data_IF_575815879810
#
_entry.id   IF_575815879810
#
_cell.length_a   1.000
_cell.length_b   1.000
_cell.length_c   1.000
_cell.angle_alpha   90.00
_cell.angle_beta   90.00
_cell.angle_gamma   90.00
#
_symmetry.space_group_name_H-M   'P 1'
#
loop_
_entity.id
_entity.type
_entity.pdbx_description
1 polymer ?
#
# COMPACT_ATOMS: atom_id res chain seq x y z
N UNK A 1 -16.92 -2.66 -24.69
CA UNK A 1 -16.04 -3.56 -25.57
C UNK A 1 -14.76 -3.23 -25.05
N UNK A 2 -14.36 -4.27 -24.22
CA UNK A 2 -12.74 -4.64 -23.75
C UNK A 2 -11.41 -3.90 -24.40
N UNK A 3 -10.18 -3.46 -24.03
CA UNK A 3 -8.96 -3.36 -24.55
C UNK A 3 -8.18 -4.26 -24.19
N UNK A 4 -7.24 -4.84 -24.83
CA UNK A 4 -6.38 -6.17 -25.17
C UNK A 4 -4.66 -5.45 -25.34
N UNK A 5 -4.16 -6.41 -25.04
CA UNK A 5 -2.67 -6.62 -24.43
C UNK A 5 -2.58 -8.21 -25.09
N UNK A 6 -1.19 -8.47 -26.12
CA UNK A 6 -1.17 -9.68 -26.35
C UNK A 6 0.22 -9.59 -26.82
N UNK A 7 0.71 -10.60 -26.10
CA UNK A 7 2.01 -10.90 -26.51
C UNK A 7 3.50 -9.58 -26.89
N UNK A 8 3.32 -8.55 -25.92
CA UNK A 8 3.41 -7.25 -26.40
C UNK A 8 4.77 -7.24 -26.13
N UNK A 9 6.01 -6.66 -26.99
CA UNK A 9 7.15 -6.12 -26.96
C UNK A 9 6.99 -4.71 -27.28
N UNK A 10 7.06 -3.78 -26.26
CA UNK A 10 6.90 -2.31 -26.86
C UNK A 10 8.06 -1.74 -26.31
N UNK A 11 8.73 -0.64 -26.99
CA UNK A 11 9.77 0.56 -26.24
C UNK A 11 10.42 1.24 -27.71
N UNK A 12 11.61 1.94 -27.36
CA UNK A 12 11.62 3.10 -27.94
C UNK A 12 12.56 3.14 -29.35
N UNK A 13 14.24 2.86 -29.13
CA UNK A 13 15.26 2.08 -30.01
C UNK A 13 15.33 0.51 -29.98
N UNK A 14 14.25 0.06 -28.53
CA UNK A 14 14.53 -1.53 -28.24
C UNK A 14 13.49 -1.69 -27.40
N UNK A 15 12.71 -2.95 -27.22
CA UNK A 15 11.97 -3.57 -26.35
C UNK A 15 12.09 -3.19 -24.81
N UNK A 16 11.89 -2.44 -24.31
CA UNK A 16 12.17 -1.75 -22.68
C UNK A 16 10.70 -2.75 -22.10
N UNK A 17 9.65 -2.78 -22.72
CA UNK A 17 8.63 -3.66 -21.86
C UNK A 17 7.81 -5.20 -22.73
N UNK A 18 8.02 -5.98 -21.87
CA UNK A 18 7.68 -7.30 -21.91
C UNK A 18 6.49 -7.66 -21.34
N UNK A 19 5.36 -8.51 -21.87
CA UNK A 19 4.27 -8.53 -21.45
C UNK A 19 3.62 -10.51 -22.34
N UNK A 20 4.18 -11.18 -21.56
CA UNK A 20 3.96 -11.83 -21.88
C UNK A 20 2.22 -12.64 -21.76
N UNK A 21 1.58 -13.20 -22.63
CA UNK A 21 0.19 -13.68 -22.32
C UNK A 21 -0.80 -12.53 -23.11
N UNK A 22 -2.16 -12.62 -22.12
CA UNK A 22 -3.43 -11.82 -22.63
C UNK A 22 -3.72 -10.90 -21.19
N UNK A 23 -3.40 -9.56 -21.39
CA UNK A 23 -3.89 -8.71 -20.26
C UNK A 23 -5.29 -7.97 -21.00
N UNK A 24 -6.18 -7.99 -20.27
CA UNK A 24 -7.69 -7.35 -20.71
C UNK A 24 -8.14 -6.14 -19.73
N UNK A 25 -8.64 -5.03 -20.19
CA UNK A 25 -8.92 -4.14 -19.26
C UNK A 25 -10.49 -3.63 -20.37
N UNK A 26 -11.40 -4.24 -18.83
CA UNK A 26 -12.65 -4.18 -19.20
C UNK A 26 -13.43 -2.62 -18.46
N UNK A 27 -14.28 -2.30 -19.36
CA UNK A 27 -15.18 -0.93 -19.00
C UNK A 27 -15.85 -1.17 -17.79
N UNK A 28 -16.39 0.15 -16.88
CA UNK A 28 -16.14 -0.01 -15.26
C UNK A 28 -15.33 -0.17 -14.69
N UNK A 29 -14.14 -0.43 -14.94
CA UNK A 29 -13.34 -0.35 -13.76
C UNK A 29 -11.72 0.38 -14.19
N UNK A 30 -11.20 0.87 -12.97
CA UNK A 30 -9.94 1.30 -12.88
C UNK A 30 -8.93 0.30 -12.54
N UNK A 31 -7.81 0.63 -13.50
CA UNK A 31 -6.56 -0.02 -13.16
C UNK A 31 -5.11 0.71 -13.24
N UNK A 32 -4.79 0.46 -11.66
CA UNK A 32 -3.72 1.02 -10.87
C UNK A 32 -2.76 0.29 -11.44
N UNK A 33 -1.68 0.64 -12.43
CA UNK A 33 0.24 0.61 -12.45
C UNK A 33 0.61 1.16 -11.65
N UNK A 34 1.12 -0.04 -10.71
CA UNK A 34 2.18 0.17 -9.99
C UNK A 34 3.79 -0.29 -10.02
N UNK A 35 4.53 0.20 -9.35
CA UNK A 35 6.02 -0.39 -9.35
C UNK A 35 6.75 0.54 -9.19
N UNK A 36 8.34 0.63 -9.10
CA UNK A 36 9.36 1.13 -8.84
C UNK A 36 9.20 2.26 -10.32
N UNK A 37 9.99 3.59 -10.13
CA UNK A 37 10.33 3.71 -11.43
C UNK A 37 11.41 3.41 -12.06
N UNK A 38 10.95 3.79 -13.64
CA UNK A 38 11.88 2.75 -14.68
C UNK A 38 11.47 1.44 -14.94
N UNK A 39 10.36 1.10 -14.45
CA UNK A 39 9.79 -0.56 -14.45
C UNK A 39 9.06 -0.39 -15.49
N UNK A 40 8.54 0.31 -16.14
CA UNK A 40 8.11 0.19 -17.93
C UNK A 40 6.60 0.64 -18.22
N UNK A 41 5.88 1.33 -16.64
CA UNK A 41 4.60 1.96 -16.39
C UNK A 41 4.36 2.60 -17.60
N UNK A 42 4.99 3.86 -17.62
CA UNK A 42 4.72 4.94 -18.60
C UNK A 42 5.14 4.76 -20.33
N UNK A 43 5.74 3.56 -20.06
CA UNK A 43 6.24 3.08 -21.90
C UNK A 43 4.92 2.61 -22.07
N UNK A 44 4.18 1.62 -21.22
CA UNK A 44 2.94 0.47 -21.54
C UNK A 44 2.27 1.50 -21.91
N UNK A 45 1.86 2.35 -20.75
CA UNK A 45 0.63 3.24 -21.08
C UNK A 45 1.12 4.26 -22.20
N UNK A 46 1.89 4.38 -22.93
CA UNK A 46 2.33 5.03 -24.67
C UNK A 46 1.93 4.27 -25.18
N UNK A 47 2.43 3.08 -25.29
CA UNK A 47 2.29 1.95 -26.20
C UNK A 47 0.66 1.82 -26.24
N UNK A 48 -0.10 1.65 -24.78
CA UNK A 48 -1.63 1.44 -24.94
C UNK A 48 -2.06 2.60 -25.84
N UNK A 49 -1.42 3.88 -25.84
CA UNK A 49 -2.34 5.27 -26.89
C UNK A 49 -1.60 5.39 -28.07
N UNK A 50 -1.09 4.46 -28.74
CA UNK A 50 -0.18 3.81 -29.94
C UNK A 50 1.18 4.77 -30.14
N UNK A 51 1.42 5.58 -29.09
CA UNK A 51 2.78 6.24 -29.15
C UNK A 51 3.97 5.86 -29.30
N UNK A 52 4.09 4.54 -28.86
CA UNK A 52 5.60 3.91 -28.43
C UNK A 52 5.47 2.89 -29.77
N UNK A 53 6.53 2.44 -30.25
CA UNK A 53 6.68 1.16 -31.31
C UNK A 53 6.15 0.03 -30.74
N UNK A 54 5.44 -0.41 -31.12
CA UNK A 54 5.35 -1.85 -30.90
C UNK A 54 6.32 -2.78 -32.12
N UNK A 55 7.20 -3.83 -30.84
CA UNK A 55 8.12 -4.66 -31.80
C UNK A 55 7.49 -6.15 -31.93
N UNK A 56 7.16 -6.89 -31.45
CA UNK A 56 5.69 -8.10 -31.23
C UNK A 56 4.81 -7.92 -29.98
N UNK A 57 3.68 -8.45 -31.07
CA UNK A 57 2.61 -8.86 -30.14
C UNK A 57 1.63 -7.35 -30.78
N UNK A 58 0.22 -7.15 -30.26
CA UNK A 58 -0.61 -6.47 -31.01
C UNK A 58 -1.65 -5.62 -29.65
N UNK A 59 -2.28 -5.25 -29.63
CA UNK A 59 -2.68 -3.97 -28.89
C UNK A 59 -4.21 -3.97 -29.46
N UNK A 60 -5.86 -4.17 -28.97
CA UNK A 60 -6.46 -4.07 -29.61
C UNK A 60 -7.80 -3.55 -28.23
N UNK A 61 -8.55 -2.71 -29.53
CA UNK A 61 -9.88 -2.81 -28.79
C UNK A 61 -11.00 -3.41 -29.22
N UNK A 62 -11.67 -4.17 -28.19
CA UNK A 62 -12.78 -5.03 -29.38
C UNK A 62 -11.83 -5.87 -30.25
N UNK A 63 -12.01 -6.14 -31.48
CA UNK A 63 -11.38 -7.10 -32.68
C UNK A 63 -10.48 -6.23 -33.27
N UNK A 64 -10.32 -4.62 -33.10
CA UNK A 64 -9.86 -3.80 -33.96
C UNK A 64 -8.22 -3.65 -33.16
N UNK A 65 -7.22 -3.72 -33.93
CA UNK A 65 -5.59 -3.11 -33.68
C UNK A 65 -6.06 -2.04 -33.67
N UNK A 66 -5.48 -1.08 -32.14
CA UNK A 66 -4.98 0.46 -32.37
C UNK A 66 -4.22 0.78 -33.46
N UNK A 67 -3.16 0.35 -34.48
CA UNK A 67 -2.61 0.89 -35.11
C UNK A 67 -3.09 0.50 -36.49
N UNK A 68 -4.64 -0.24 -36.87
CA UNK A 68 -5.56 0.36 -37.86
C UNK A 68 -6.38 1.22 -37.81
N UNK A 69 -6.52 1.82 -36.67
CA UNK A 69 -7.61 2.89 -36.60
C UNK A 69 -6.44 4.47 -37.01
N UNK A 70 -7.03 5.35 -37.89
CA UNK A 70 -6.52 6.53 -38.09
C UNK A 70 -5.97 7.02 -36.48
N UNK A 71 -5.24 8.45 -36.88
CA UNK A 71 -4.93 8.80 -35.53
C UNK A 71 -6.73 9.92 -35.55
N UNK A 72 -7.14 10.22 -36.21
CA UNK A 72 -8.53 10.67 -35.94
C UNK A 72 -9.63 9.75 -35.05
N UNK A 73 -9.58 8.61 -35.32
CA UNK A 73 -10.19 7.83 -35.22
C UNK A 73 -9.96 6.73 -33.53
N UNK A 74 -8.34 6.68 -33.26
CA UNK A 74 -7.77 6.91 -32.33
C UNK A 74 -8.11 7.33 -31.02
N UNK A 75 -8.00 8.74 -31.38
CA UNK A 75 -7.97 9.62 -30.65
C UNK A 75 -9.37 9.93 -30.23
N UNK A 76 -10.56 9.63 -31.00
CA UNK A 76 -11.47 8.96 -30.35
C UNK A 76 -11.91 8.24 -29.24
N UNK A 77 -11.47 7.38 -29.65
CA UNK A 77 -11.28 6.21 -28.64
C UNK A 77 -10.63 6.27 -27.58
N UNK A 78 -9.11 6.45 -27.24
CA UNK A 78 -8.32 6.47 -26.19
C UNK A 78 -7.72 8.35 -26.41
N UNK A 79 -7.73 8.22 -24.84
CA UNK A 79 -6.97 9.80 -24.07
C UNK A 79 -5.97 9.68 -23.33
N UNK A 80 -4.85 10.27 -23.85
CA UNK A 80 -3.99 10.06 -22.86
C UNK A 80 -3.01 11.48 -21.89
N UNK A 81 -3.07 11.16 -20.34
CA UNK A 81 -2.57 12.51 -20.23
C UNK A 81 -1.32 12.13 -19.49
N UNK A 82 -0.24 12.63 -20.27
CA UNK A 82 0.97 12.84 -19.63
C UNK A 82 1.59 13.20 -18.46
N UNK A 83 2.54 13.11 -18.50
CA UNK A 83 3.29 13.04 -16.31
C UNK A 83 4.00 14.50 -16.74
N UNK A 84 4.44 15.36 -17.64
CA UNK A 84 4.81 16.39 -17.78
C UNK A 84 4.36 17.20 -18.72
N UNK A 85 3.88 18.06 -18.41
CA UNK A 85 3.03 18.96 -19.56
C UNK A 85 4.08 20.33 -19.93
N UNK A 86 4.49 20.49 -20.67
CA UNK A 86 4.91 20.87 -20.96
C UNK A 86 4.54 21.89 -22.66
N UNK A 87 3.75 23.47 -22.20
CA UNK A 87 3.54 24.22 -22.98
C UNK A 87 4.84 25.31 -23.20
N UNK A 88 5.51 25.59 -24.12
CA UNK A 88 6.23 27.16 -24.67
C UNK A 88 5.40 27.86 -24.95
N UNK A 89 4.37 28.27 -24.70
CA UNK A 89 3.67 28.98 -25.53
C UNK A 89 2.10 29.62 -24.38
N UNK A 90 2.08 30.66 -24.66
CA UNK A 90 1.20 31.41 -24.18
C UNK A 90 -0.56 31.25 -23.94
N UNK A 91 -0.81 29.99 -24.17
CA UNK A 91 -2.22 29.61 -24.43
C UNK A 91 -3.27 30.00 -22.93
N UNK A 92 -4.21 30.18 -23.14
CA UNK A 92 -5.12 30.08 -21.56
C UNK A 92 -5.57 28.72 -21.98
N UNK A 93 -5.65 28.64 -20.17
CA UNK A 93 -6.80 27.16 -20.04
C UNK A 93 -7.69 26.82 -20.37
N UNK A 94 -8.53 27.70 -20.88
CA UNK A 94 -10.08 27.72 -22.29
C UNK A 94 -9.16 26.98 -23.35
N UNK A 95 -8.20 27.51 -24.07
CA UNK A 95 -7.46 26.88 -25.20
C UNK A 95 -7.21 25.61 -25.00
N UNK A 96 -6.43 25.47 -24.26
CA UNK A 96 -5.71 24.38 -24.01
C UNK A 96 -6.98 22.93 -23.42
N UNK A 97 -7.70 23.06 -23.06
CA UNK A 97 -8.97 22.17 -22.70
C UNK A 97 -9.56 21.84 -24.21
N UNK A 98 -9.40 23.10 -24.79
CA UNK A 98 -10.41 22.79 -25.96
C UNK A 98 -9.53 21.85 -27.05
N UNK A 99 -8.24 22.02 -27.34
CA UNK A 99 -7.10 20.67 -27.62
C UNK A 99 -7.66 19.64 -27.82
N UNK A 100 -8.67 19.19 -26.65
CA UNK A 100 -8.76 18.14 -26.15
C UNK A 100 -9.94 17.61 -27.05
N UNK A 101 -10.59 18.73 -27.87
CA UNK A 101 -11.70 18.14 -28.61
C UNK A 101 -11.74 18.45 -30.49
N UNK A 102 -10.15 18.55 -30.66
CA UNK A 102 -10.01 18.23 -31.77
C UNK A 102 -10.22 17.25 -32.41
N UNK A 103 -10.54 16.24 -32.16
CA UNK A 103 -10.74 14.89 -33.07
C UNK A 103 -12.38 14.92 -33.60
N UNK A 104 -13.35 16.03 -32.89
CA UNK A 104 -14.86 16.45 -33.47
C UNK A 104 -14.85 17.25 -33.95
N UNK A 105 -13.86 18.37 -34.25
CA UNK A 105 -14.08 19.15 -35.32
C UNK A 105 -13.52 18.73 -36.33
N UNK A 106 -15.24 19.49 -37.57
CA UNK A 106 -15.05 19.29 -39.11
C UNK A 106 -13.94 20.25 -39.48
N UNK A 107 -14.01 22.25 -38.89
CA UNK A 107 -12.55 22.60 -39.44
C UNK A 107 -11.37 22.49 -38.27
N UNK A 108 -10.29 22.94 -39.07
CA UNK A 108 -9.10 22.83 -38.55
C UNK A 108 -8.90 24.77 -37.81
N UNK A 109 -9.92 25.41 -37.93
CA UNK A 109 -9.75 27.02 -37.38
C UNK A 109 -10.98 27.03 -36.75
N UNK A 110 -11.77 26.69 -36.62
CA UNK A 110 -12.91 26.98 -36.07
C UNK A 110 -12.83 26.00 -35.04
N UNK A 111 -13.56 25.91 -34.10
CA UNK A 111 -14.44 25.32 -32.57
C UNK A 111 -15.80 25.48 -32.95
N UNK A 112 -16.26 25.09 -32.62
CA UNK A 112 -17.94 24.60 -32.45
C UNK A 112 -18.37 25.19 -31.47
N UNK A 113 -19.58 26.09 -30.72
CA UNK A 113 -20.09 26.04 -29.95
C UNK A 113 -20.15 25.32 -28.73
N UNK A 114 -20.22 23.38 -29.39
CA UNK A 114 -20.60 22.51 -28.58
C UNK A 114 -19.34 22.43 -28.10
N UNK A 115 -18.53 22.06 -28.38
CA UNK A 115 -16.88 21.87 -28.19
C UNK A 115 -16.59 22.84 -27.17
N UNK A 116 -17.21 24.20 -27.19
CA UNK A 116 -16.76 25.00 -25.99
C UNK A 116 -17.13 24.94 -25.09
N UNK A 117 -18.47 24.72 -25.36
CA UNK A 117 -19.22 24.23 -24.10
C UNK A 117 -19.12 23.06 -22.88
N UNK A 118 -18.29 22.14 -23.75
CA UNK A 118 -17.95 20.73 -23.47
C UNK A 118 -16.42 21.07 -22.58
N UNK A 119 -15.73 21.83 -23.22
CA UNK A 119 -14.62 22.30 -22.48
C UNK A 119 -14.78 23.08 -21.73
N UNK A 120 -15.93 24.16 -21.38
CA UNK A 120 -15.77 24.92 -20.14
C UNK A 120 -16.60 23.89 -18.71
N UNK A 121 -17.65 23.17 -19.59
CA UNK A 121 -18.11 21.99 -18.01
C UNK A 121 -17.36 21.56 -17.56
N UNK A 122 -15.43 20.84 -18.54
CA UNK A 122 -14.79 20.16 -17.46
C UNK A 122 -14.01 21.10 -17.12
N UNK A 123 -13.70 22.46 -17.37
CA UNK A 123 -13.04 23.49 -16.32
C UNK A 123 -13.28 23.72 -15.36
N UNK A 124 -15.08 23.57 -15.18
CA UNK A 124 -16.21 23.62 -14.45
C UNK A 124 -15.48 22.32 -13.16
N UNK A 125 -15.44 21.16 -13.85
CA UNK A 125 -15.80 20.16 -13.15
C UNK A 125 -14.10 20.31 -12.15
N UNK A 126 -13.14 20.42 -12.65
CA UNK A 126 -11.54 20.49 -12.07
C UNK A 126 -11.26 22.12 -11.47
N UNK A 127 -12.43 22.49 -10.89
CA UNK A 127 -12.61 23.72 -9.84
C UNK A 127 -11.36 24.70 -11.01
N UNK A 128 -11.61 24.97 -12.41
CA UNK A 128 -10.29 25.98 -13.01
C UNK A 128 -11.31 27.42 -13.25
N UNK A 129 -12.57 27.34 -12.99
CA UNK A 129 -13.39 27.94 -14.02
C UNK A 129 -12.77 29.79 -14.10
N UNK A 130 -12.66 30.44 -12.39
CA UNK A 130 -11.79 31.36 -12.55
C UNK A 130 -10.67 31.93 -13.25
N UNK A 131 -10.10 30.39 -13.55
CA UNK A 131 -8.81 30.48 -14.34
C UNK A 131 -8.91 30.25 -16.19
N UNK A 132 -10.03 30.27 -15.99
CA UNK A 132 -10.28 30.03 -17.69
C UNK A 132 -9.49 30.76 -18.74
N UNK A 133 -9.53 31.57 -18.62
CA UNK A 133 -8.78 32.76 -19.60
C UNK A 133 -7.23 33.38 -18.89
N UNK A 134 -6.69 32.90 -17.57
CA UNK A 134 -5.13 32.65 -17.32
C UNK A 134 -4.18 32.27 -18.19
N UNK A 135 -3.48 32.50 -18.48
CA UNK A 135 -2.48 31.99 -19.24
C UNK A 135 -1.63 30.71 -18.55
N UNK A 136 -1.45 29.34 -18.87
CA UNK A 136 -0.76 28.44 -18.89
C UNK A 136 0.70 28.59 -18.09
N UNK A 137 1.66 29.42 -18.59
CA UNK A 137 2.34 29.71 -18.20
C UNK A 137 2.84 30.64 -16.92
N UNK A 138 1.34 30.90 -16.43
CA UNK A 138 1.04 32.08 -15.05
C UNK A 138 0.48 31.15 -14.22
N UNK A 139 0.19 30.21 -14.31
CA UNK A 139 -0.65 29.37 -13.43
C UNK A 139 0.08 28.35 -12.62
N UNK A 140 -0.27 27.92 -11.26
CA UNK A 140 0.45 26.83 -10.68
C UNK A 140 0.82 25.63 -11.17
N UNK A 141 1.87 24.58 -10.41
CA UNK A 141 1.80 23.32 -11.29
C UNK A 141 0.63 22.46 -11.46
N UNK A 142 -0.48 22.40 -10.25
CA UNK A 142 -0.90 21.97 -9.87
C UNK A 142 -2.44 22.20 -10.64
N UNK A 143 -2.34 23.55 -11.12
CA UNK A 143 -4.04 24.03 -12.04
C UNK A 143 -3.52 23.66 -13.57
N UNK A 144 -2.09 23.39 -13.88
CA UNK A 144 -1.04 23.17 -14.84
C UNK A 144 -2.14 21.89 -14.62
N UNK A 145 -1.97 20.71 -14.20
CA UNK A 145 -2.27 19.37 -14.10
C UNK A 145 -3.42 19.16 -14.06
N UNK A 146 -4.10 19.80 -13.38
CA UNK A 146 -5.62 19.92 -13.45
C UNK A 146 -6.16 20.63 -15.09
N UNK A 147 -5.51 21.73 -15.62
CA UNK A 147 -5.49 21.90 -16.75
C UNK A 147 -5.53 20.34 -18.13
N UNK A 148 -4.54 19.72 -17.62
CA UNK A 148 -4.16 18.66 -18.40
C UNK A 148 -5.18 17.36 -18.20
N UNK A 149 -5.67 17.34 -17.18
CA UNK A 149 -6.47 16.41 -17.07
C UNK A 149 -7.95 17.00 -17.21
N UNK A 150 -8.68 18.26 -17.11
CA UNK A 150 -9.45 18.95 -18.03
C UNK A 150 -9.62 18.22 -19.47
N UNK A 151 -8.38 18.79 -20.25
CA UNK A 151 -8.19 18.31 -21.62
C UNK A 151 -8.68 16.89 -22.34
N UNK A 152 -8.02 16.13 -21.28
CA UNK A 152 -8.36 14.92 -21.43
C UNK A 152 -9.87 14.07 -21.28
N UNK A 153 -10.47 14.52 -20.07
CA UNK A 153 -11.63 14.59 -20.09
C UNK A 153 -12.77 15.15 -21.27
N UNK A 154 -12.57 16.62 -21.49
CA UNK A 154 -13.17 16.84 -22.65
C UNK A 154 -12.96 16.34 -23.76
N UNK A 155 -11.82 15.34 -24.09
CA UNK A 155 -11.33 14.50 -25.31
C UNK A 155 -12.65 13.28 -25.62
N UNK A 156 -13.45 13.08 -24.81
CA UNK A 156 -14.63 12.22 -23.87
C UNK A 156 -14.74 10.59 -24.79
N UNK A 157 -13.24 10.60 -24.82
CA UNK A 157 -12.90 8.83 -25.39
C UNK A 157 -13.63 7.64 -24.23
N UNK A 158 -13.51 6.88 -24.94
CA UNK A 158 -13.87 5.07 -24.20
C UNK A 158 -12.48 4.92 -23.27
N UNK A 159 -11.64 5.18 -23.85
CA UNK A 159 -10.38 4.78 -22.54
C UNK A 159 -9.53 5.86 -22.49
N UNK A 160 -9.55 6.09 -21.08
CA UNK A 160 -8.64 6.78 -20.27
C UNK A 160 -7.34 6.78 -19.82
N UNK A 161 -6.39 7.10 -20.28
CA UNK A 161 -4.95 6.41 -20.33
C UNK A 161 -3.99 8.02 -19.06
N UNK A 162 -3.41 7.68 -17.93
CA UNK A 162 -3.48 8.68 -16.72
C UNK A 162 -2.27 8.41 -16.43
N UNK A 163 -1.13 9.19 -16.94
CA UNK A 163 0.72 8.88 -16.10
C UNK A 163 0.60 9.68 -14.96
N UNK A 164 0.43 9.34 -13.96
CA UNK A 164 0.64 10.11 -12.35
C UNK A 164 -0.52 11.49 -12.87
N UNK A 165 -1.71 11.28 -12.96
CA UNK A 165 -2.58 12.22 -12.70
C UNK A 165 -2.44 13.49 -11.47
N UNK A 166 -2.11 12.90 -10.73
CA UNK A 166 -2.42 13.22 -8.98
C UNK A 166 -0.99 13.99 -8.65
N UNK A 167 0.08 13.97 -9.61
CA UNK A 167 1.43 14.39 -8.92
C UNK A 167 1.20 16.17 -8.55
N UNK A 168 2.19 16.34 -7.54
CA UNK A 168 2.14 18.37 -7.74
C UNK A 168 0.88 18.72 -7.43
N UNK A 169 -0.29 17.99 -7.12
CA UNK A 169 -1.40 18.43 -6.33
C UNK A 169 -1.17 18.64 -4.38
N UNK A 170 -2.12 19.30 -3.53
CA UNK A 170 -2.16 19.27 -2.69
C UNK A 170 -3.81 18.35 -2.63
N UNK A 171 -4.05 17.64 -1.44
CA UNK A 171 -4.59 16.64 -0.67
C UNK A 171 -6.27 16.68 -1.04
N UNK A 172 -6.75 17.75 -1.16
CA UNK A 172 -8.29 17.61 -1.97
C UNK A 172 -8.03 17.86 -2.96
N UNK A 173 -7.35 18.31 -3.78
CA UNK A 173 -7.38 18.43 -5.63
C UNK A 173 -6.86 16.96 -6.39
N UNK A 174 -6.14 16.49 -5.10
CA UNK A 174 -5.72 14.99 -5.47
C UNK A 174 -7.07 14.20 -5.53
N UNK A 175 -7.14 13.93 -4.80
CA UNK A 175 -8.83 13.25 -4.32
C UNK A 175 -9.69 13.74 -4.99
N UNK A 176 -9.72 15.08 -5.49
CA UNK A 176 -10.72 15.46 -6.31
C UNK A 176 -10.69 14.89 -7.73
N UNK A 177 -9.13 14.74 -8.42
CA UNK A 177 -9.04 13.87 -9.66
C UNK A 177 -9.50 12.75 -9.96
N UNK A 178 -9.08 11.95 -8.48
CA UNK A 178 -9.25 10.14 -8.49
C UNK A 178 -10.73 9.96 -8.39
N UNK A 179 -11.60 10.90 -7.79
CA UNK A 179 -13.04 10.72 -7.62
C UNK A 179 -13.51 11.25 -9.08
N UNK A 180 -13.01 12.01 -9.87
CA UNK A 180 -13.46 12.42 -10.98
C UNK A 180 -13.59 10.75 -12.00
N UNK A 181 -11.88 10.44 -11.98
CA UNK A 181 -11.32 9.00 -12.86
C UNK A 181 -11.84 8.18 -12.76
N UNK A 182 -12.56 7.99 -11.31
CA UNK A 182 -13.29 6.84 -10.74
C UNK A 182 -14.84 6.56 -11.23
N UNK A 183 -15.42 7.88 -11.53
CA UNK A 183 -16.87 8.16 -11.84
C UNK A 183 -16.42 7.81 -13.59
N UNK A 184 -15.79 8.33 -14.28
CA UNK A 184 -15.34 8.14 -15.49
C UNK A 184 -15.27 6.40 -15.84
N UNK A 185 -14.74 5.95 -15.15
CA UNK A 185 -15.05 4.20 -14.91
C UNK A 185 -16.40 4.14 -15.19
N UNK A 186 -16.71 4.31 -13.57
CA UNK A 186 -18.38 3.80 -13.57
C UNK A 186 -19.70 4.86 -14.28
N UNK A 187 -19.11 5.57 -15.73
CA UNK A 187 -19.54 5.78 -16.55
C UNK A 187 -19.65 4.98 -18.09
N UNK A 188 -19.04 3.67 -17.25
CA UNK A 188 -18.62 2.80 -18.39
C UNK A 188 -17.18 2.73 -19.67
N UNK A 189 -16.26 3.86 -19.22
CA UNK A 189 -15.20 4.01 -19.44
C UNK A 189 -14.03 2.77 -19.07
N UNK A 190 -12.98 2.71 -19.57
CA UNK A 190 -11.87 1.79 -19.34
C UNK A 190 -10.76 3.31 -18.55
N UNK A 191 -10.44 3.19 -17.66
CA UNK A 191 -9.50 4.20 -16.79
C UNK A 191 -7.83 3.17 -16.90
N UNK A 192 -6.99 3.85 -17.08
CA UNK A 192 -5.64 3.02 -17.19
C UNK A 192 -4.97 4.40 -16.39
N UNK A 193 -4.20 4.16 -14.72
CA UNK A 193 -3.71 4.81 -14.04
C UNK A 193 -2.11 4.79 -13.80
N UNK A 194 -1.02 5.27 -13.83
CA UNK A 194 -0.25 4.75 -13.27
C UNK A 194 0.26 5.83 -11.86
N UNK A 195 0.01 4.63 -10.77
CA UNK A 195 0.19 5.19 -9.37
C UNK A 195 1.44 5.17 -8.61
N UNK A 196 2.10 5.87 -7.93
CA UNK A 196 3.26 5.73 -7.33
C UNK A 196 2.80 5.54 -5.53
N UNK A 197 1.91 5.79 -5.09
CA UNK A 197 1.33 5.60 -3.90
C UNK A 197 0.96 4.22 -3.56
N UNK A 198 1.36 3.33 -2.85
CA UNK A 198 0.25 2.35 -3.20
C UNK A 198 -0.93 2.19 -2.12
N UNK A 199 -0.75 3.02 -1.24
CA UNK A 199 -2.48 3.44 -0.46
C UNK A 199 -3.33 3.79 -1.25
N UNK A 200 -2.90 4.84 -2.08
CA UNK A 200 -3.63 5.69 -2.66
C UNK A 200 -4.40 4.36 -3.86
N UNK A 201 -3.70 3.32 -4.55
CA UNK A 201 -4.42 2.44 -5.12
C UNK A 201 -4.91 1.79 -4.90
N UNK A 202 -4.78 0.90 -3.67
CA UNK A 202 -5.88 0.29 -3.07
C UNK A 202 -7.61 0.78 -2.56
N UNK A 203 -7.43 2.17 -2.92
CA UNK A 203 -8.51 2.76 -2.11
C UNK A 203 -9.56 2.96 -3.81
N UNK A 204 -8.28 3.29 -4.99
CA UNK A 204 -9.15 3.27 -5.87
C UNK A 204 -9.27 2.78 -7.18
N UNK A 205 -8.55 1.60 -6.94
CA UNK A 205 -8.62 0.41 -8.43
C UNK A 205 -9.50 -0.40 -8.15
N UNK A 206 -9.88 -0.71 -8.92
CA UNK A 206 -10.75 -2.10 -9.05
C UNK A 206 -9.57 -3.35 -9.46
N UNK A 207 -8.14 -3.18 -10.15
CA UNK A 207 -7.50 -3.82 -10.30
C UNK A 207 -6.06 -3.42 -10.04
N UNK A 208 -4.88 -4.06 -10.09
CA UNK A 208 -3.92 -3.40 -9.88
C UNK A 208 -2.59 -4.13 -10.64
N UNK A 209 -1.95 -3.70 -11.55
CA UNK A 209 -0.70 -4.12 -12.58
C UNK A 209 0.54 -3.93 -11.77
N UNK A 210 0.72 -4.89 -10.75
CA UNK A 210 2.44 -4.49 -10.64
C UNK A 210 3.44 -4.77 -11.60
N UNK A 211 4.81 -4.13 -11.54
CA UNK A 211 5.74 -4.22 -12.58
C UNK A 211 6.73 -3.74 -12.33
N UNK A 212 7.73 -4.53 -12.88
CA UNK A 212 9.72 -4.48 -12.56
C UNK A 212 9.77 -4.96 -13.83
N UNK A 213 11.39 -4.13 -13.73
CA UNK A 213 12.35 -4.46 -15.43
C UNK A 213 11.24 -4.82 -16.43
N UNK A 214 9.90 -3.86 -16.79
CA UNK A 214 9.39 -4.30 -17.81
C UNK A 214 8.75 -5.27 -17.76
N UNK A 215 8.11 -5.87 -17.13
CA UNK A 215 7.39 -7.11 -16.97
C UNK A 215 6.38 -6.73 -15.79
N UNK A 216 5.29 -7.70 -15.86
CA UNK A 216 4.14 -7.78 -15.41
C UNK A 216 4.40 -8.79 -14.55
N UNK A 217 4.53 -8.57 -12.86
CA UNK A 217 4.85 -9.68 -11.58
C UNK A 217 3.53 -9.97 -11.16
N UNK A 218 2.44 -9.12 -11.12
CA UNK A 218 0.86 -10.11 -10.86
C UNK A 218 0.17 -8.80 -11.55
N UNK A 219 -0.90 -9.35 -11.20
CA UNK A 219 -2.28 -9.05 -11.55
C UNK A 219 -3.70 -9.21 -11.28
N UNK A 220 -4.67 -8.33 -10.41
CA UNK A 220 -5.83 -9.12 -9.63
C UNK A 220 -6.25 -7.93 -9.17
N UNK A 221 -7.35 -8.22 -8.00
CA UNK A 221 -7.77 -7.33 -6.99
C UNK A 221 -6.29 -6.23 -6.16
N UNK A 222 -6.76 -5.28 -5.56
CA UNK A 222 -5.36 -4.42 -4.76
C UNK A 222 -5.11 -5.62 -3.47
N UNK A 223 -6.47 -6.19 -2.63
CA UNK A 223 -6.04 -7.27 -1.77
C UNK A 223 -4.97 -8.48 -2.62
N UNK A 224 -5.41 -9.22 -3.22
CA UNK A 224 -4.48 -9.74 -3.63
C UNK A 224 -3.28 -9.57 -4.04
N UNK A 225 -3.01 -8.66 -5.24
CA UNK A 225 -1.80 -7.76 -5.60
C UNK A 225 -1.10 -7.38 -4.46
N UNK A 226 -1.05 -6.59 -3.65
CA UNK A 226 -0.70 -5.74 -2.97
C UNK A 226 -0.18 -6.74 -1.39
N UNK A 227 0.66 -7.57 -1.88
CA UNK A 227 0.77 -8.47 -0.56
C UNK A 227 2.59 -8.57 -0.36
N UNK A 228 2.87 -8.87 0.77
CA UNK A 228 3.81 -8.84 1.55
C UNK A 228 4.60 -9.49 0.74
N UNK A 229 4.72 -10.06 0.01
CA UNK A 229 5.56 -10.86 -1.00
C UNK A 229 5.84 -9.90 -2.27
N UNK A 230 5.06 -9.82 -3.06
CA UNK A 230 5.02 -9.01 -3.95
C UNK A 230 4.93 -7.83 -3.52
N UNK A 231 4.99 -7.11 -2.73
CA UNK A 231 5.93 -5.58 -2.27
C UNK A 231 7.40 -5.89 -2.12
N UNK A 232 7.57 -6.91 -1.27
CA UNK A 232 9.39 -7.24 -0.91
C UNK A 232 9.96 -7.38 -2.20
N UNK A 233 9.56 -8.05 -3.19
CA UNK A 233 10.06 -8.71 -4.69
C UNK A 233 9.96 -7.47 -5.35
N UNK A 234 9.34 -6.64 -5.55
CA UNK A 234 8.96 -5.60 -6.61
C UNK A 234 9.73 -3.95 -5.97
N UNK A 235 9.90 -4.09 -4.96
CA UNK A 235 10.29 -2.57 -4.40
C UNK A 235 11.47 -3.23 -2.90
N UNK A 236 11.87 -4.19 -2.93
CA UNK A 236 12.66 -4.10 -1.96
C UNK A 236 12.96 -3.92 -0.55
N UNK A 237 11.30 -3.77 0.09
CA UNK A 237 11.26 -3.25 0.97
C UNK A 237 10.01 -4.69 2.12
N UNK A 238 10.68 -4.44 3.25
CA UNK A 238 9.13 -5.56 3.80
C UNK A 238 7.94 -4.19 4.36
N UNK A 239 6.64 -5.08 4.15
CA UNK A 239 5.54 -4.33 4.33
C UNK A 239 4.83 -5.20 5.12
N UNK A 240 3.64 -4.59 5.59
CA UNK A 240 2.49 -5.28 6.71
C UNK A 240 1.15 -4.98 5.98
N UNK A 241 0.39 -5.48 5.70
CA UNK A 241 -1.01 -5.27 4.71
C UNK A 241 -1.54 -6.16 5.32
N UNK A 242 -3.01 -5.13 6.11
CA UNK A 242 -4.04 -4.89 6.65
C UNK A 242 -4.96 -4.24 6.28
N UNK A 243 -6.01 -4.83 6.87
CA UNK A 243 -7.60 -4.16 7.04
C UNK A 243 -7.65 -3.23 8.20
N UNK A 244 -7.49 -2.21 8.08
CA UNK A 244 -7.84 -0.50 8.73
C UNK A 244 -9.64 -1.35 9.84
N UNK A 245 -9.51 -0.03 11.13
CA UNK A 245 -10.66 -0.56 11.38
C UNK A 245 -11.84 -0.11 10.62
N UNK A 246 -12.06 0.92 9.34
CA UNK A 246 -12.74 0.96 8.41
C UNK A 246 -13.45 -0.01 7.04
N UNK A 247 -12.19 -0.64 7.45
CA UNK A 247 -12.24 -2.33 6.99
C UNK A 247 -11.61 -1.96 5.21
N UNK A 248 -10.75 -1.16 4.98
CA UNK A 248 -9.93 -0.26 4.16
C UNK A 248 -8.82 -1.30 4.50
N UNK A 249 -8.06 -1.60 2.64
CA UNK A 249 -7.01 -2.00 3.03
C UNK A 249 -6.08 -1.03 2.78
N UNK A 250 -4.85 -1.54 3.80
CA UNK A 250 -3.96 -0.48 4.27
C UNK A 250 -2.24 -1.01 4.70
N UNK A 251 -1.58 -0.07 4.27
CA UNK A 251 -0.08 -0.94 3.36
C UNK A 251 1.06 -0.03 4.28
N UNK A 252 1.48 -0.62 5.42
CA UNK A 252 2.65 -0.07 6.60
C UNK A 252 4.30 -0.74 5.87
N UNK A 253 4.76 0.20 5.79
CA UNK A 253 6.52 -0.09 5.43
C UNK A 253 7.23 -0.58 6.44
N UNK A 254 7.52 -1.36 6.79
CA UNK A 254 8.42 -1.65 7.73
C UNK A 254 10.11 -1.71 7.79
N UNK A 255 10.84 -1.02 8.38
CA UNK A 255 12.56 -1.06 8.07
C UNK A 255 12.74 -2.13 9.42
N UNK A 256 12.93 -3.71 8.60
CA UNK A 256 13.37 -4.36 9.52
C UNK A 256 15.61 -4.22 9.04
N UNK A 257 15.82 -4.01 10.33
CA UNK A 257 17.35 -4.16 11.12
C UNK A 257 18.02 -5.63 9.95
N UNK A 258 19.17 -5.89 10.46
CA UNK A 258 19.94 -7.09 10.00
C UNK A 258 19.05 -7.74 11.19
N UNK A 259 18.95 -9.35 10.37
CA UNK A 259 18.48 -10.50 12.17
C UNK A 259 19.30 -10.32 13.10
N UNK A 260 18.88 -9.96 14.19
CA UNK A 260 19.74 -10.02 15.32
C UNK A 260 19.07 -11.64 15.89
N UNK A 261 20.14 -12.57 16.50
CA UNK A 261 20.24 -13.58 17.13
C UNK A 261 19.55 -13.56 18.43
N UNK A 262 18.88 -12.64 18.80
CA UNK A 262 18.02 -12.56 20.06
C UNK A 262 16.87 -13.15 19.92
N UNK A 263 16.00 -14.28 20.36
CA UNK A 263 14.73 -14.59 20.64
C UNK A 263 14.19 -13.90 21.75
N UNK A 264 12.89 -13.06 21.67
CA UNK A 264 12.13 -12.89 22.74
C UNK A 264 10.83 -13.57 22.46
N UNK A 265 10.47 -13.71 23.98
CA UNK A 265 9.47 -14.00 23.88
C UNK A 265 7.82 -13.02 24.89
N UNK A 266 7.28 -12.94 24.26
CA UNK A 266 6.60 -11.45 24.85
C UNK A 266 4.97 -12.27 25.54
N UNK A 267 4.93 -12.19 26.90
CA UNK A 267 3.58 -12.29 27.17
C UNK A 267 2.84 -11.12 27.13
N UNK A 268 1.69 -11.46 26.51
CA UNK A 268 0.75 -10.12 26.08
C UNK A 268 -0.81 -10.36 26.49
N UNK A 269 -1.42 -9.54 26.24
CA UNK A 269 -2.84 -9.47 25.96
C UNK A 269 -3.95 -8.15 26.03
N UNK A 270 -4.49 -8.36 25.17
CA UNK A 270 -5.67 -7.00 25.57
C UNK A 270 -4.85 -5.85 24.76
N UNK A 271 -3.98 -6.04 23.36
CA UNK A 271 -3.86 -4.80 22.72
C UNK A 271 -2.14 -4.33 23.22
N UNK A 272 -1.57 -4.89 24.19
CA UNK A 272 -0.78 -4.47 25.44
C UNK A 272 0.89 -4.24 24.57
N UNK A 273 0.99 -5.16 23.51
CA UNK A 273 2.00 -5.86 23.03
C UNK A 273 1.85 -5.06 21.44
N UNK A 274 1.06 -4.30 20.96
CA UNK A 274 1.09 -3.70 19.38
C UNK A 274 2.11 -3.33 19.10
N UNK A 275 2.67 -2.13 20.22
CA UNK A 275 3.74 -1.40 19.63
C UNK A 275 5.15 -1.98 20.07
N UNK A 276 5.11 -2.88 21.11
CA UNK A 276 6.17 -3.52 21.73
C UNK A 276 6.58 -4.80 20.29
N UNK A 277 5.67 -5.85 19.34
CA UNK A 277 5.90 -6.15 18.07
C UNK A 277 6.45 -5.60 17.45
N UNK A 278 5.99 -4.49 17.06
CA UNK A 278 6.35 -3.50 16.03
C UNK A 278 8.09 -3.21 16.42
N UNK A 279 8.54 -2.53 16.99
CA UNK A 279 9.51 -2.52 17.87
C UNK A 279 10.53 -3.96 17.35
N UNK A 280 10.59 -4.76 17.74
CA UNK A 280 10.89 -5.74 18.01
C UNK A 280 11.33 -6.24 16.64
N UNK A 281 10.51 -6.31 15.91
CA UNK A 281 10.42 -6.73 14.50
C UNK A 281 11.44 -5.84 13.82
N UNK A 282 11.21 -4.47 13.82
CA UNK A 282 11.94 -3.63 13.73
C UNK A 282 13.18 -3.79 13.68
N UNK A 283 13.87 -4.00 14.95
CA UNK A 283 14.96 -4.29 15.55
C UNK A 283 15.94 -5.88 14.93
N UNK A 284 15.11 -6.21 13.89
CA UNK A 284 15.08 -7.65 13.64
C UNK A 284 15.34 -8.98 14.42
N UNK A 285 14.73 -8.82 15.98
CA UNK A 285 14.52 -9.69 16.68
C UNK A 285 14.04 -11.16 16.39
N UNK A 286 14.64 -11.93 16.71
CA UNK A 286 13.15 -13.18 16.44
C UNK A 286 12.37 -13.13 17.49
N UNK A 287 10.86 -13.09 17.10
CA UNK A 287 9.99 -12.48 18.35
C UNK A 287 8.68 -14.02 18.20
N UNK A 288 8.77 -14.73 19.48
CA UNK A 288 7.65 -15.31 19.75
C UNK A 288 6.73 -14.93 20.94
N UNK A 289 5.29 -14.98 21.00
CA UNK A 289 4.30 -15.17 21.91
C UNK A 289 2.97 -16.15 22.09
N UNK A 290 2.38 -16.20 23.51
CA UNK A 290 1.81 -16.91 23.78
C UNK A 290 1.43 -16.76 25.07
N UNK A 291 0.31 -17.37 25.75
CA UNK A 291 -1.06 -18.56 25.09
C UNK A 291 -1.32 -16.73 24.55
N UNK A 292 -2.29 -16.52 23.64
CA UNK A 292 -3.33 -15.56 23.05
C UNK A 292 -4.72 -16.34 22.75
N UNK A 293 -5.45 -15.40 22.98
CA UNK A 293 -6.96 -15.46 22.63
C UNK A 293 -7.16 -15.39 21.14
N UNK A 294 -7.90 -16.16 20.60
CA UNK A 294 -7.87 -15.67 18.72
C UNK A 294 -8.79 -14.20 18.26
N UNK A 295 -9.32 -13.62 19.60
CA UNK A 295 -10.40 -12.63 19.17
C UNK A 295 -9.53 -11.42 20.30
N UNK A 296 -8.10 -11.80 20.53
CA UNK A 296 -7.20 -10.90 21.04
C UNK A 296 -7.05 -9.87 20.01
N UNK A 297 -6.74 -8.35 20.39
CA UNK A 297 -6.12 -7.38 19.55
C UNK A 297 -4.46 -7.76 19.55
N UNK A 298 -4.08 -8.21 20.50
CA UNK A 298 -2.62 -8.78 20.20
C UNK A 298 -2.66 -9.92 19.30
N UNK A 299 -3.37 -10.76 19.42
CA UNK A 299 -3.13 -12.11 18.46
C UNK A 299 -3.32 -11.94 17.05
N UNK A 300 -4.54 -10.94 16.58
CA UNK A 300 -4.40 -10.29 15.41
C UNK A 300 -3.07 -9.98 15.17
N UNK A 301 -2.31 -8.88 16.20
CA UNK A 301 -1.07 -7.62 15.53
C UNK A 301 -0.28 -8.99 15.26
N UNK A 302 0.08 -9.99 16.14
CA UNK A 302 0.81 -10.80 16.08
C UNK A 302 0.88 -11.75 14.50
N UNK A 303 -0.16 -12.30 14.07
CA UNK A 303 -0.35 -12.26 12.90
C UNK A 303 0.10 -11.57 11.44
N UNK A 304 -0.14 -10.21 12.00
CA UNK A 304 0.56 -9.21 10.72
C UNK A 304 1.59 -9.42 10.96
N UNK A 305 2.59 -9.03 11.69
CA UNK A 305 3.98 -9.42 11.69
C UNK A 305 4.36 -10.43 11.53
N UNK A 306 3.69 -11.68 11.47
CA UNK A 306 4.15 -12.78 11.31
C UNK A 306 5.00 -13.72 12.56
N UNK A 307 4.44 -13.41 13.70
CA UNK A 307 5.26 -13.63 14.82
C UNK A 307 4.70 -15.07 15.17
N UNK A 308 4.83 -15.97 15.41
CA UNK A 308 4.89 -17.26 15.87
C UNK A 308 3.91 -16.91 17.42
N UNK A 309 2.87 -17.63 17.22
CA UNK A 309 1.91 -17.35 18.01
C UNK A 309 1.56 -18.83 19.08
N UNK A 310 1.36 -19.46 20.30
CA UNK A 310 0.59 -20.51 20.91
C UNK A 310 -0.82 -19.39 21.37
N UNK A 311 -2.15 -20.31 20.90
CA UNK A 311 -3.39 -19.25 21.24
C UNK A 311 -4.42 -20.25 21.32
N UNK A 312 -5.69 -19.89 22.03
CA UNK A 312 -6.44 -20.50 22.45
C UNK A 312 -7.96 -19.59 22.07
N UNK A 313 -9.02 -20.62 22.41
CA UNK A 313 -10.29 -19.65 21.65
C UNK A 313 -10.56 -18.88 23.09
N UNK A 314 -11.58 -18.19 22.76
CA UNK A 314 -12.11 -16.71 22.75
C UNK A 314 -13.08 -17.58 24.59
N UNK A 315 -12.08 -16.81 26.18
CA UNK A 315 -12.95 -16.73 26.86
C UNK A 315 -12.68 -18.32 27.62
N UNK A 316 -12.03 -19.10 27.09
CA UNK A 316 -11.64 -20.44 27.21
C UNK A 316 -10.09 -20.09 28.85
N UNK A 317 -9.84 -21.19 29.33
CA UNK A 317 -8.83 -21.15 30.16
C UNK A 317 -7.53 -21.70 29.03
N UNK A 318 -6.42 -21.24 29.76
CA UNK A 318 -5.15 -22.34 28.67
C UNK A 318 -5.31 -23.28 28.66
N UNK A 319 -5.22 -24.43 28.19
CA UNK A 319 -5.05 -26.10 28.49
C UNK A 319 -3.43 -26.45 28.53
N UNK A 320 -3.89 -27.40 28.70
CA UNK A 320 -2.25 -28.05 28.98
C UNK A 320 -1.19 -28.34 28.20
N UNK A 321 -1.80 -28.13 26.65
CA UNK A 321 -1.09 -28.79 25.63
C UNK A 321 -0.45 -27.18 25.53
N UNK A 322 -1.51 -26.20 25.31
CA UNK A 322 -1.09 -24.51 24.90
C UNK A 322 0.05 -24.11 26.14
N UNK A 323 -0.01 -24.70 27.41
CA UNK A 323 0.75 -23.94 28.52
C UNK A 323 1.84 -24.04 28.11
N UNK A 324 2.04 -26.27 27.91
CA UNK A 324 3.39 -27.11 27.63
C UNK A 324 4.21 -26.22 26.37
N UNK A 325 3.50 -25.72 25.03
CA UNK A 325 4.07 -25.55 24.40
C UNK A 325 4.65 -23.90 24.73
N UNK A 326 3.87 -22.98 25.34
CA UNK A 326 4.15 -21.69 25.53
C UNK A 326 5.65 -21.66 26.45
N UNK A 327 5.68 -22.75 27.64
CA UNK A 327 7.03 -23.09 28.45
C UNK A 327 7.65 -23.28 27.34
N UNK A 328 7.86 -23.89 26.38
CA UNK A 328 9.30 -24.80 25.39
C UNK A 328 9.37 -23.13 24.79
N UNK A 329 8.83 -22.13 24.27
CA UNK A 329 9.05 -21.16 23.69
C UNK A 329 9.97 -20.21 24.93
N UNK A 330 9.07 -19.98 25.81
CA UNK A 330 9.69 -19.09 26.78
C UNK A 330 11.63 -19.48 27.42
N UNK A 331 11.49 -20.94 27.57
CA UNK A 331 12.69 -21.75 27.58
C UNK A 331 13.86 -21.12 26.80
N UNK A 332 13.37 -21.42 25.31
CA UNK A 332 14.36 -20.67 24.18
C UNK A 332 14.66 -19.38 23.74
N UNK A 333 13.65 -18.21 24.48
CA UNK A 333 14.12 -17.13 24.59
C UNK A 333 15.16 -16.99 25.37
N UNK A 334 16.01 -15.84 24.85
CA UNK A 334 16.90 -15.14 25.60
C UNK A 334 16.46 -14.49 26.31
N UNK A 335 15.50 -13.48 25.94
CA UNK A 335 14.78 -13.08 26.83
C UNK A 335 13.02 -12.84 27.02
N UNK A 336 12.38 -12.67 27.81
CA UNK A 336 11.09 -13.05 28.36
C UNK A 336 10.29 -11.25 28.63
N UNK A 337 9.61 -10.91 28.25
CA UNK A 337 8.68 -9.72 28.17
C UNK A 337 7.41 -9.37 28.62
N UNK A 338 7.40 -9.83 29.65
CA UNK A 338 5.82 -9.52 30.30
C UNK A 338 5.15 -7.90 30.34
N UNK A 339 4.28 -8.07 29.44
CA UNK A 339 3.54 -6.62 29.22
C UNK A 339 2.57 -6.17 30.61
N UNK A 340 2.02 -5.10 30.57
CA UNK A 340 1.29 -4.34 31.42
C UNK A 340 0.19 -5.17 31.10
N UNK A 341 -0.22 -5.78 32.19
CA UNK A 341 -1.53 -6.86 31.24
C UNK A 341 -2.36 -7.07 32.59
N UNK A 342 -4.07 -7.07 32.38
CA UNK A 342 -4.52 -7.58 33.99
C UNK A 342 -4.57 -8.96 33.42
N UNK A 343 -4.54 -9.47 34.79
CA UNK A 343 -4.73 -11.20 34.94
C UNK A 343 -6.28 -11.79 35.46
N UNK A 344 -6.73 -12.54 34.88
CA UNK A 344 -7.65 -13.34 34.87
C UNK A 344 -7.29 -15.12 35.12
N UNK A 345 -8.43 -15.35 35.76
CA UNK A 345 -8.68 -17.22 35.54
C UNK A 345 -7.89 -17.86 34.16
N UNK A 346 -8.20 -17.02 33.30
CA UNK A 346 -8.00 -17.32 31.82
C UNK A 346 -6.61 -17.11 31.33
N UNK A 347 -5.87 -16.53 31.87
CA UNK A 347 -4.30 -15.92 31.33
C UNK A 347 -3.54 -16.21 32.42
N UNK A 348 -3.84 -16.17 33.84
CA UNK A 348 -2.88 -16.56 35.02
C UNK A 348 -1.84 -17.83 34.44
N UNK A 349 -2.12 -18.92 34.07
CA UNK A 349 -0.83 -19.48 33.24
C UNK A 349 -0.19 -19.00 32.32
N UNK A 350 -0.43 -17.83 31.64
CA UNK A 350 1.12 -17.05 31.18
C UNK A 350 1.86 -16.43 32.16
N UNK A 351 1.26 -15.66 33.14
CA UNK A 351 2.26 -15.69 34.82
C UNK A 351 2.61 -16.84 34.91
N UNK A 352 2.50 -17.91 35.09
CA UNK A 352 3.02 -18.83 35.68
C UNK A 352 4.18 -19.86 34.99
N UNK A 353 3.78 -19.84 33.37
CA UNK A 353 4.66 -20.18 32.72
C UNK A 353 6.32 -19.38 32.58
N UNK A 354 6.28 -18.36 32.71
CA UNK A 354 7.42 -17.28 33.05
C UNK A 354 8.37 -17.60 34.47
N UNK A 355 7.99 -17.99 35.09
CA UNK A 355 8.55 -19.19 36.26
C UNK A 355 9.88 -19.90 35.47
N UNK A 356 9.90 -20.14 34.05
CA UNK A 356 10.87 -21.25 33.07
C UNK A 356 11.56 -20.19 32.82
N UNK A 357 11.35 -18.25 32.59
CA UNK A 357 12.25 -17.70 31.57
C UNK A 357 13.88 -18.10 32.30
N UNK A 358 14.57 -17.85 31.58
CA UNK A 358 16.29 -17.59 31.63
C UNK A 358 16.25 -16.22 32.31
N UNK A 359 15.41 -15.03 32.04
CA UNK A 359 15.76 -13.37 31.63
C UNK A 359 14.08 -13.03 31.39
N UNK A 360 13.92 -12.17 32.72
CA UNK A 360 12.68 -11.53 32.26
C UNK A 360 12.38 -10.06 32.55
N UNK A 361 11.78 -9.56 31.67
CA UNK A 361 11.80 -8.21 32.15
C UNK A 361 10.28 -7.89 32.04
N UNK A 362 9.59 -6.80 32.78
CA UNK A 362 8.13 -6.88 33.04
C UNK A 362 8.11 -5.33 32.61
N UNK A 363 7.46 -4.84 32.15
CA UNK A 363 6.82 -3.63 31.72
C UNK A 363 5.37 -2.81 32.58
N UNK A 364 5.75 -2.67 33.94
CA UNK A 364 4.57 -2.17 34.35
C UNK A 364 4.39 -0.69 34.45
N UNK A 365 3.39 0.08 33.75
CA UNK A 365 3.10 1.08 34.00
C UNK A 365 1.92 0.92 35.11
N UNK A 366 1.29 0.08 35.50
CA UNK A 366 0.29 0.23 36.91
C UNK A 366 0.98 -0.94 37.52
N UNK A 367 0.54 -0.60 39.22
CA UNK A 367 0.74 -1.60 40.08
C UNK A 367 -0.34 -2.98 39.93
N UNK A 368 0.16 -4.12 40.09
CA UNK A 368 -0.24 -5.56 39.82
C UNK A 368 -1.36 -5.42 40.77
N UNK A 369 -1.72 -4.91 41.49
CA UNK A 369 -3.41 -4.98 42.38
C UNK A 369 -4.49 -4.72 42.30
N UNK A 370 -4.19 -3.35 41.18
CA UNK A 370 -5.39 -2.95 40.24
C UNK A 370 -5.38 -3.42 39.11
N UNK A 371 -5.10 -4.74 38.64
CA UNK A 371 -4.89 -5.41 37.60
C UNK A 371 -5.14 -6.58 37.87
N UNK A 372 -5.20 -7.72 38.98
CA UNK A 372 -5.16 -8.84 39.50
C UNK A 372 -7.05 -9.07 39.58
N UNK A 373 -7.67 -9.77 38.69
CA UNK A 373 -8.54 -9.96 39.00
C UNK A 373 -8.88 -11.69 39.40
N UNK A 374 -8.04 -12.52 39.76
CA UNK A 374 -7.85 -13.92 40.59
C UNK A 374 -7.99 -13.73 41.99
N UNK A 375 -8.49 -12.73 43.05
CA UNK A 375 -8.35 -13.02 44.32
C UNK A 375 -6.94 -12.72 45.00
N UNK A 376 -6.13 -12.09 44.36
CA UNK A 376 -4.50 -12.15 44.80
C UNK A 376 -3.51 -13.56 44.11
N UNK A 377 -4.12 -13.92 43.52
CA UNK A 377 -3.13 -15.43 43.10
C UNK A 377 -2.17 -14.35 42.11
N UNK A 378 -2.29 -13.96 41.14
CA UNK A 378 -1.88 -13.25 40.06
C UNK A 378 -0.97 -12.02 40.88
N UNK A 379 -0.91 -11.26 42.01
CA UNK A 379 -0.09 -10.85 42.86
C UNK A 379 0.94 -11.53 43.24
N UNK A 380 0.60 -12.51 43.82
CA UNK A 380 1.47 -12.81 44.94
C UNK A 380 2.55 -13.50 44.08
N UNK A 381 2.33 -13.91 42.60
CA UNK A 381 2.62 -15.03 41.82
C UNK A 381 3.96 -13.79 41.16
N UNK A 382 3.14 -12.32 40.57
CA UNK A 382 4.16 -11.60 40.10
C UNK A 382 4.78 -11.10 40.73
N UNK A 383 4.87 -10.21 42.00
CA UNK A 383 5.82 -10.23 43.04
C UNK A 383 7.16 -11.21 43.03
N UNK A 384 6.22 -12.65 42.77
CA UNK A 384 7.87 -13.51 43.31
C UNK A 384 8.85 -13.77 42.22
N UNK A 385 7.89 -13.31 40.52
CA UNK A 385 8.63 -13.18 39.26
C UNK A 385 9.29 -11.60 39.41
N UNK A 386 8.74 -10.36 40.12
CA UNK A 386 9.53 -9.50 39.93
C UNK A 386 10.84 -9.43 40.78
N UNK A 387 10.77 -10.03 41.76
CA UNK A 387 12.20 -9.84 42.75
C UNK A 387 13.44 -10.53 41.73
N UNK A 388 13.35 -11.28 40.62
CA UNK A 388 14.08 -11.40 39.91
C UNK A 388 14.48 -11.08 38.83
N UNK A 389 12.97 -9.96 38.06
CA UNK A 389 13.06 -9.32 36.98
C UNK A 389 13.60 -7.95 37.07
N UNK A 390 13.93 -7.54 35.52
CA UNK A 390 14.56 -6.06 35.12
C UNK A 390 12.84 -5.68 34.94
N UNK A 391 12.65 -4.54 35.78
CA UNK A 391 11.33 -3.79 35.82
C UNK A 391 11.58 -2.67 35.29
N UNK A 392 10.58 -2.06 34.06
CA UNK A 392 10.77 -0.75 33.22
C UNK A 392 9.91 -0.27 32.96
N UNK A 393 9.71 1.04 33.27
CA UNK A 393 8.44 1.91 33.18
C UNK A 393 7.30 1.94 31.44
N UNK A 394 8.06 1.49 30.79
CA UNK A 394 7.79 2.13 29.16
C UNK A 394 8.60 0.86 28.24
N UNK A 395 8.47 0.66 26.81
CA UNK A 395 8.97 0.42 25.95
C UNK A 395 10.13 0.80 25.32
N UNK A 396 10.07 2.07 25.73
CA UNK A 396 11.59 3.07 25.14
C UNK A 396 12.54 2.38 26.18
N UNK A 397 12.35 2.17 27.40
CA UNK A 397 13.27 1.62 28.44
C UNK A 397 13.68 0.54 28.22
N UNK A 398 12.83 -0.56 27.50
CA UNK A 398 13.05 -2.08 27.16
C UNK A 398 13.98 -1.84 25.61
N UNK A 399 13.33 -0.72 25.09
CA UNK A 399 14.47 -1.12 23.78
C UNK A 399 15.86 -0.53 24.25
N UNK A 400 16.13 0.17 24.97
CA UNK A 400 17.77 0.68 25.57
C UNK A 400 18.59 -0.48 26.48
N UNK A 401 17.53 -1.32 27.02
CA UNK A 401 18.08 -2.46 27.09
C UNK A 401 18.52 -3.84 26.52
N UNK A 402 17.36 -4.08 25.60
CA UNK A 402 17.78 -4.63 24.02
C UNK A 402 18.80 -4.47 23.60
N UNK A 403 19.19 -3.04 23.34
CA UNK A 403 20.54 -2.78 22.28
C UNK A 403 21.49 -3.15 22.94
N UNK A 404 21.50 -2.51 24.10
CA UNK A 404 22.77 -2.72 25.31
C UNK A 404 22.94 -4.56 25.41
N UNK A 405 21.96 -5.28 25.67
CA UNK A 405 21.97 -6.96 25.73
C UNK A 405 22.60 -7.43 24.25
N UNK A 406 22.43 -6.48 23.14
CA UNK A 406 22.97 -6.78 21.80
C UNK A 406 24.10 -6.87 21.47
N UNK A 407 24.76 -5.99 21.83
CA UNK A 407 26.04 -5.56 21.59
C UNK A 407 26.48 -6.21 22.36
N UNK A 408 26.95 -6.16 23.82
CA UNK A 408 27.03 -7.63 24.72
C UNK A 408 27.18 -9.04 24.46
N UNK A 409 26.43 -9.22 23.72
CA UNK A 409 26.43 -10.73 23.05
C UNK A 409 27.22 -10.76 21.78
N UNK A 410 27.22 -9.72 21.02
CA UNK A 410 28.28 -9.51 19.86
C UNK A 410 29.56 -8.87 19.90
N UNK A 411 30.07 -8.86 21.20
CA UNK A 411 31.46 -8.37 21.96
C UNK A 411 31.97 -9.72 22.41
N UNK A 412 31.20 -10.65 23.27
CA UNK A 412 31.44 -12.50 23.43
C UNK A 412 31.69 -13.11 22.57
N UNK A 413 31.23 -12.77 21.42
CA UNK A 413 31.76 -13.92 20.51
C UNK A 413 30.73 -15.36 20.52
N UNK A 414 29.44 -15.04 21.06
CA UNK A 414 28.45 -16.29 20.84
C UNK A 414 27.61 -16.00 19.60
N UNK A 415 27.89 -15.17 18.69
CA UNK A 415 27.25 -14.80 17.52
C UNK A 415 28.37 -14.91 16.19
N UNK A 416 28.58 -16.14 16.06
CA UNK A 416 29.22 -17.05 14.49
C UNK A 416 28.51 -18.09 14.00
#
# INVERSE_FOLDING_TARGET
>A
MPLFVENLKCGYSYPIVEIDGRLKFEEGKVYGFVGPNGSGKSTLIKALAGLVKIFEGKICFGDVQISKFSDIERAKLISYMPQHIFSSFPFTVLDVVMMGRFPYEKSRFFATYESKKIAEEKIEQVELSSKKLSNILKISGGERQRTSFARVLAQSSKVLLLDEPNSNLDISHQEKILRIAKQEALDGKVVIMAIHNLKIATKVCDSIVIMKDGKIVDIGRPDEVLNRENIKRVYGVDAIVYKNPFGIFDIELIQREDPKALHIHVVAGGGSAQLLYRMLVEMGCMVTTGVLSTNDTDFETAQLFSIYTVFTKPFMPIGEKEYIENVQLIRKADLCVLCNIPFGVQNLKNLEALRYANKLCIIEEEDISKRDFTGGLATNLYNELKEKALVVSNIESLKDYILKETNDKMSRGDLK
#
